data_IF_674352793554
#
_entry.id   IF_674352793554
#
_cell.length_a   1.000
_cell.length_b   1.000
_cell.length_c   1.000
_cell.angle_alpha   90.00
_cell.angle_beta   90.00
_cell.angle_gamma   90.00
#
_symmetry.space_group_name_H-M   'P 1'
#
loop_
_entity.id
_entity.type
_entity.pdbx_description
1 polymer ?
#
# COMPACT_ATOMS: atom_id res chain seq x y z
N UNK A 1 -15.63 3.27 1.90
CA UNK A 1 -14.75 3.13 0.65
C UNK A 1 -13.22 2.36 0.73
N UNK A 2 -13.41 1.54 0.12
CA UNK A 2 -12.13 0.57 0.41
C UNK A 2 -10.91 1.53 -0.46
N UNK A 3 -9.81 1.66 -0.19
CA UNK A 3 -8.34 2.46 -0.32
C UNK A 3 -7.48 1.50 -0.80
N UNK A 4 -6.57 1.42 -1.23
CA UNK A 4 -5.15 0.74 -1.73
C UNK A 4 -4.02 2.08 -0.32
N UNK A 5 -3.20 0.87 -0.22
CA UNK A 5 -2.48 1.88 0.59
C UNK A 5 -1.01 2.24 -0.13
N UNK A 6 -1.01 1.73 -1.23
CA UNK A 6 -1.18 2.59 -2.43
C UNK A 6 -0.95 3.62 -3.34
N UNK A 7 -0.37 4.90 -3.79
CA UNK A 7 -1.08 5.44 -4.65
C UNK A 7 0.08 6.73 -4.86
N UNK A 8 -0.09 7.65 -5.77
CA UNK A 8 0.39 8.38 -6.50
C UNK A 8 -0.29 10.01 -6.66
N UNK A 9 0.36 10.84 -6.06
CA UNK A 9 -0.53 12.06 -6.77
C UNK A 9 0.30 13.11 -7.54
N UNK A 10 0.18 14.01 -7.93
CA UNK A 10 0.98 15.30 -8.95
C UNK A 10 0.41 16.49 -9.11
N UNK A 11 1.00 17.10 -8.86
CA UNK A 11 0.28 18.96 -9.02
C UNK A 11 1.92 19.77 -9.67
N UNK A 12 1.87 20.20 -10.62
CA UNK A 12 2.65 21.18 -11.10
C UNK A 12 1.68 22.85 -11.25
N UNK A 13 2.21 23.80 -10.99
CA UNK A 13 1.43 24.77 -10.67
C UNK A 13 2.08 26.04 -10.93
N UNK A 14 1.59 27.75 -11.14
CA UNK A 14 2.09 28.59 -10.96
C UNK A 14 1.25 29.58 -9.94
N UNK A 15 1.74 29.65 -8.68
CA UNK A 15 1.01 30.38 -8.21
C UNK A 15 1.11 31.84 -7.82
N UNK A 16 0.86 32.98 -7.85
CA UNK A 16 1.69 34.06 -7.30
C UNK A 16 3.31 34.60 -7.83
N UNK A 17 3.36 33.77 -9.26
CA UNK A 17 4.47 33.62 -10.18
C UNK A 17 5.65 32.96 -9.87
N UNK A 18 5.21 32.12 -8.76
CA UNK A 18 5.99 30.90 -8.10
C UNK A 18 5.54 29.85 -8.94
N UNK A 19 6.26 29.15 -9.35
CA UNK A 19 6.31 27.42 -9.43
C UNK A 19 6.55 26.44 -8.56
N UNK A 20 5.20 25.56 -8.46
CA UNK A 20 5.28 24.61 -7.21
C UNK A 20 4.96 23.52 -7.95
N UNK A 21 5.86 22.58 -7.67
CA UNK A 21 5.35 21.64 -7.80
C UNK A 21 5.35 20.32 -6.64
N UNK A 22 4.47 19.68 -6.50
CA UNK A 22 4.18 18.85 -5.32
C UNK A 22 3.64 17.81 -5.71
N UNK A 23 4.38 16.38 -5.26
CA UNK A 23 4.15 14.96 -5.38
C UNK A 23 4.11 14.53 -3.89
N UNK A 24 3.24 13.36 -3.94
CA UNK A 24 3.12 12.53 -2.92
C UNK A 24 2.80 11.28 -3.28
N UNK A 25 3.35 10.09 -2.98
CA UNK A 25 3.24 8.92 -3.22
C UNK A 25 2.93 7.65 -1.79
N UNK A 26 2.75 7.00 -1.75
CA UNK A 26 2.78 6.43 -0.60
C UNK A 26 2.84 4.77 -0.81
N UNK A 27 3.22 4.14 -0.18
CA UNK A 27 3.86 2.52 0.31
C UNK A 27 3.03 1.65 1.37
N UNK A 28 2.56 0.62 1.45
CA UNK A 28 1.84 -0.13 2.41
C UNK A 28 2.88 -0.35 3.71
N UNK A 29 2.38 0.34 4.78
CA UNK A 29 3.07 0.58 5.99
C UNK A 29 1.54 0.37 7.43
N UNK A 30 2.16 -0.74 8.46
CA UNK A 30 1.52 -0.46 9.85
C UNK A 30 0.64 0.81 10.13
N UNK A 31 1.66 1.43 10.26
CA UNK A 31 1.20 3.07 10.86
C UNK A 31 1.31 4.17 9.78
N UNK A 32 1.01 5.17 10.35
CA UNK A 32 0.88 6.75 9.57
C UNK A 32 2.34 7.17 9.56
N UNK A 33 3.57 7.50 8.73
CA UNK A 33 4.65 7.44 8.77
C UNK A 33 4.41 8.59 7.36
N UNK A 34 4.99 9.83 8.11
CA UNK A 34 5.28 10.86 7.08
C UNK A 34 6.59 11.27 6.81
N UNK A 35 7.18 11.53 5.34
CA UNK A 35 8.15 12.00 5.57
C UNK A 35 8.17 13.12 4.65
N UNK A 36 8.58 14.38 4.48
CA UNK A 36 8.38 15.45 3.58
C UNK A 36 9.82 15.93 2.78
N UNK A 37 10.44 16.14 1.88
CA UNK A 37 11.23 16.88 1.12
C UNK A 37 11.39 18.31 0.93
N UNK A 38 11.15 19.10 1.38
CA UNK A 38 10.63 20.43 1.15
C UNK A 38 12.56 21.24 0.97
N UNK A 39 12.62 22.41 0.01
CA UNK A 39 13.97 23.40 0.29
C UNK A 39 14.26 23.90 1.58
N UNK A 40 15.33 23.98 1.90
CA UNK A 40 16.02 24.44 3.21
C UNK A 40 15.25 25.80 4.01
N UNK A 41 15.16 26.40 2.93
CA UNK A 41 14.52 27.53 3.16
C UNK A 41 13.42 27.65 3.84
N UNK A 42 12.43 26.72 3.20
CA UNK A 42 10.87 26.38 3.47
C UNK A 42 10.78 25.05 4.59
N UNK A 43 11.82 24.78 5.59
CA UNK A 43 10.86 24.27 6.74
C UNK A 43 10.18 24.22 7.50
N UNK A 44 9.22 24.91 7.56
CA UNK A 44 8.39 25.68 8.40
C UNK A 44 6.89 25.46 7.94
N UNK A 45 7.01 24.64 6.35
CA UNK A 45 5.78 23.76 6.19
C UNK A 45 5.31 22.95 5.82
N UNK A 46 6.63 21.78 7.19
CA UNK A 46 6.80 20.13 7.14
C UNK A 46 5.65 20.11 7.81
N UNK A 47 5.49 20.35 8.86
CA UNK A 47 4.50 20.44 10.10
C UNK A 47 2.69 20.84 9.41
N UNK A 48 3.01 21.77 8.44
CA UNK A 48 1.86 21.94 8.14
C UNK A 48 0.72 21.25 6.99
N UNK A 49 2.22 20.59 6.46
CA UNK A 49 1.74 19.76 5.19
C UNK A 49 1.16 18.44 5.77
N UNK A 50 2.05 17.78 6.92
CA UNK A 50 2.26 16.48 7.35
C UNK A 50 0.41 16.55 8.18
N UNK A 51 -0.02 17.55 8.79
CA UNK A 51 -1.37 17.53 9.63
C UNK A 51 -2.25 17.68 8.47
N UNK A 52 -2.02 18.16 7.29
CA UNK A 52 -3.11 18.30 6.17
C UNK A 52 -2.85 16.78 5.93
N UNK A 53 -1.80 16.31 5.56
CA UNK A 53 -1.95 14.98 4.76
C UNK A 53 -2.75 13.99 5.83
N UNK A 54 -2.35 13.99 7.29
CA UNK A 54 -2.75 13.52 8.26
C UNK A 54 -4.15 13.23 8.79
N UNK A 55 -4.80 14.08 8.28
CA UNK A 55 -6.38 14.62 7.90
C UNK A 55 -7.17 14.23 7.17
N UNK A 56 -6.19 13.28 6.01
CA UNK A 56 -7.00 12.74 4.03
C UNK A 56 -6.29 11.42 4.79
N UNK A 57 -5.67 11.29 5.25
CA UNK A 57 -5.18 9.43 5.54
C UNK A 57 -4.50 9.12 7.04
N UNK A 58 -5.36 7.90 7.35
CA UNK A 58 -5.36 7.06 8.57
C UNK A 58 -3.13 6.22 8.86
N UNK A 59 -3.26 5.99 6.99
CA UNK A 59 -2.83 4.58 7.33
C UNK A 59 -1.62 4.81 6.15
N UNK A 60 -0.06 4.02 6.38
CA UNK A 60 1.11 4.01 5.55
C UNK A 60 2.04 4.93 5.56
N UNK A 61 3.14 4.36 4.74
CA UNK A 61 3.89 5.52 4.85
C UNK A 61 4.19 6.16 2.97
N UNK A 62 4.17 7.15 3.84
CA UNK A 62 3.92 8.57 2.67
C UNK A 62 4.80 9.93 2.66
N UNK A 63 5.58 9.39 1.55
CA UNK A 63 6.74 10.65 0.63
C UNK A 63 6.35 11.65 0.56
N UNK A 64 5.84 12.84 0.39
CA UNK A 64 5.68 13.94 0.12
C UNK A 64 7.28 14.80 -0.39
N UNK A 65 6.82 15.42 -2.10
CA UNK A 65 8.40 16.36 -2.16
C UNK A 65 7.77 17.26 -2.55
N UNK A 66 8.17 18.59 -1.92
CA UNK A 66 7.73 20.32 -2.68
C UNK A 66 9.46 20.79 -3.26
N UNK A 67 8.92 21.11 -4.44
CA UNK A 67 9.83 22.07 -4.95
C UNK A 67 8.86 23.33 -5.57
N UNK A 68 9.74 24.66 -5.20
CA UNK A 68 9.19 26.37 -5.36
C UNK A 68 10.07 26.25 -5.87
N UNK A 69 9.79 27.02 -7.08
CA UNK A 69 11.02 28.14 -8.28
C UNK A 69 10.91 29.53 -7.63
N UNK A 70 11.80 30.07 -8.23
CA UNK A 70 12.33 31.23 -7.25
C UNK A 70 11.09 31.85 -8.59
N UNK A 71 10.67 33.52 -8.09
CA UNK A 71 9.22 34.15 -8.40
C UNK A 71 10.09 35.48 -9.18
N UNK A 72 9.72 34.86 -10.55
CA UNK A 72 10.88 36.19 -11.85
C UNK A 72 10.09 37.47 -11.34
N UNK A 73 9.40 38.06 -10.15
CA UNK A 73 9.20 39.22 -10.05
C UNK A 73 9.74 39.34 -8.72
N UNK A 74 10.39 38.61 -8.08
CA UNK A 74 11.41 38.72 -6.27
C UNK A 74 12.26 40.19 -6.51
N UNK A 75 11.78 40.95 -5.89
CA UNK A 75 12.89 42.12 -5.65
C UNK A 75 14.07 42.28 -5.23
N UNK A 76 15.52 41.85 -6.15
CA UNK A 76 17.03 41.67 -4.99
C UNK A 76 17.18 43.22 -5.23
N UNK A 77 18.09 43.05 -3.87
CA UNK A 77 18.73 44.74 -3.41
C UNK A 77 19.82 43.85 -3.01
N UNK A 78 20.79 45.13 -3.65
CA UNK A 78 22.18 45.01 -3.91
C UNK A 78 22.62 45.61 -3.32
N UNK A 79 23.28 45.38 -1.94
CA UNK A 79 24.13 46.36 -1.29
C UNK A 79 25.91 46.50 -1.36
N UNK A 80 26.49 47.24 -1.39
CA UNK A 80 27.93 47.33 -1.74
C UNK A 80 28.20 47.74 -0.28
N UNK A 81 29.24 46.46 0.35
CA UNK A 81 30.41 46.61 1.03
C UNK A 81 30.83 47.66 1.37
N UNK A 82 30.87 49.04 1.43
CA UNK A 82 31.81 49.86 1.61
C UNK A 82 33.19 49.84 2.17
N UNK A 83 32.92 49.35 3.54
CA UNK A 83 34.63 48.74 3.71
C UNK A 83 35.62 48.18 3.50
N UNK A 84 34.75 47.35 2.61
CA UNK A 84 35.74 46.31 1.83
C UNK A 84 36.39 46.97 0.93
N UNK A 85 35.15 47.94 -0.16
CA UNK A 85 35.74 48.01 -1.04
C UNK A 85 36.42 49.58 -1.13
N UNK A 86 36.59 50.23 0.29
CA UNK A 86 37.56 51.01 0.66
C UNK A 86 38.87 50.82 1.07
N UNK A 87 38.77 49.45 1.76
CA UNK A 87 40.35 48.45 1.80
C UNK A 87 40.92 47.96 0.47
N UNK A 88 40.31 47.79 -0.49
CA UNK A 88 40.56 47.64 -2.32
C UNK A 88 41.53 48.93 -2.42
N UNK A 89 40.42 49.82 -2.73
CA UNK A 89 41.24 50.63 -3.48
C UNK A 89 42.43 51.48 -2.45
N UNK A 90 42.43 51.59 -1.22
CA UNK A 90 43.41 51.97 -0.92
C UNK A 90 45.07 51.06 -0.79
N UNK A 91 44.61 49.26 -1.28
CA UNK A 91 45.35 48.76 -1.18
C UNK A 91 46.53 48.58 -2.71
N UNK A 92 45.12 48.95 -3.39
CA UNK A 92 45.73 49.17 -5.11
C UNK A 92 46.39 50.13 -5.10
N UNK A 93 46.10 51.58 -4.49
CA UNK A 93 47.08 52.86 -4.35
C UNK A 93 48.27 52.53 -4.00
N UNK A 94 48.56 51.83 -2.93
CA UNK A 94 49.70 51.42 -2.07
C UNK A 94 50.95 50.41 -2.99
N UNK A 95 49.84 49.88 -3.87
CA UNK A 95 50.81 48.74 -5.00
C UNK A 95 51.20 49.68 -5.99
N UNK A 96 50.01 50.57 -6.58
CA UNK A 96 51.00 51.34 -7.06
C UNK A 96 51.92 52.34 -7.34
N UNK A 97 51.66 52.92 -5.86
CA UNK A 97 53.09 53.83 -5.68
C UNK A 97 54.26 52.98 -5.45
N UNK A 98 54.28 51.80 -5.21
CA UNK A 98 55.28 50.98 -4.05
C UNK A 98 55.90 50.82 -5.95
N UNK A 99 55.17 49.74 -6.84
CA UNK A 99 55.63 49.20 -7.35
C UNK A 99 55.84 50.03 -9.46
N UNK A 100 55.44 51.15 -9.19
CA UNK A 100 55.52 52.22 -10.38
C UNK A 100 54.36 51.87 -11.08
N UNK A 101 53.30 51.35 -10.63
CA UNK A 101 52.24 50.54 -12.11
C UNK A 101 50.94 51.58 -12.14
N UNK A 102 50.38 51.32 -13.17
CA UNK A 102 49.72 52.28 -13.13
C UNK A 102 48.20 51.47 -12.49
N UNK A 103 47.91 52.71 -11.67
CA UNK A 103 46.05 52.36 -10.91
C UNK A 103 44.81 52.16 -11.89
N UNK A 104 44.84 50.94 -12.54
CA UNK A 104 43.26 51.42 -13.66
C UNK A 104 42.15 50.37 -12.83
N UNK A 105 41.94 50.86 -11.42
CA UNK A 105 41.09 50.26 -11.02
C UNK A 105 39.62 50.89 -11.23
N UNK A 106 38.60 50.56 -11.76
CA UNK A 106 37.22 50.62 -11.98
C UNK A 106 36.43 50.05 -12.01
N UNK A 107 35.52 50.47 -11.46
CA UNK A 107 33.72 49.64 -10.71
C UNK A 107 33.92 48.53 -10.98
N UNK A 108 34.04 48.24 -12.94
CA UNK A 108 33.86 46.79 -12.93
C UNK A 108 35.00 46.03 -12.65
N UNK A 109 36.61 46.73 -12.46
CA UNK A 109 37.13 45.46 -11.49
C UNK A 109 37.51 45.22 -10.48
N UNK A 110 36.21 46.24 -9.57
CA UNK A 110 35.66 46.06 -8.26
C UNK A 110 34.70 44.74 -8.30
N UNK A 111 34.34 45.15 -8.90
CA UNK A 111 32.78 44.18 -8.80
C UNK A 111 33.25 42.79 -9.14
N UNK A 112 34.58 42.37 -9.47
CA UNK A 112 34.84 40.81 -9.66
C UNK A 112 35.69 40.25 -8.46
N UNK A 113 35.54 41.31 -7.02
CA UNK A 113 36.18 40.87 -5.89
C UNK A 113 34.90 40.00 -5.30
N UNK A 114 34.83 39.22 -4.28
CA UNK A 114 33.71 38.97 -3.57
C UNK A 114 33.81 39.47 -2.71
N UNK A 115 32.97 39.42 -2.25
CA UNK A 115 32.47 39.98 -1.06
C UNK A 115 32.01 41.86 -1.05
N UNK A 116 32.19 42.19 -2.07
CA UNK A 116 31.93 43.21 -2.67
C UNK A 116 30.73 43.83 -2.66
N UNK A 117 29.79 42.96 -3.60
CA UNK A 117 28.09 43.09 -3.57
C UNK A 117 27.51 42.04 -2.93
N UNK A 118 26.75 42.28 -1.92
CA UNK A 118 25.94 41.29 -1.25
C UNK A 118 24.65 41.85 -1.66
N UNK A 119 24.03 40.36 -2.80
CA UNK A 119 22.69 40.45 -3.23
C UNK A 119 21.44 39.66 -2.08
N UNK A 120 20.56 40.36 -1.27
CA UNK A 120 19.89 40.63 -0.32
C UNK A 120 18.81 40.34 -1.11
N UNK A 121 17.73 39.02 -0.77
CA UNK A 121 16.54 39.05 -1.18
C UNK A 121 15.57 39.30 -0.52
N UNK A 122 14.33 40.09 -0.89
CA UNK A 122 13.01 40.32 0.19
C UNK A 122 12.99 39.31 1.25
N UNK A 123 12.52 39.57 2.24
CA UNK A 123 11.62 38.43 3.45
C UNK A 123 10.26 37.79 2.58
N UNK A 124 10.75 36.90 2.52
CA UNK A 124 9.42 36.19 2.09
C UNK A 124 8.27 35.98 3.06
N UNK A 125 7.06 36.52 2.64
CA UNK A 125 5.70 35.83 3.16
C UNK A 125 5.51 34.39 3.95
N UNK A 126 5.74 34.36 4.86
CA UNK A 126 5.87 32.75 4.76
C UNK A 126 4.34 32.40 4.80
N UNK A 127 3.63 33.47 5.35
CA UNK A 127 1.89 33.25 5.49
C UNK A 127 1.30 32.72 4.19
N UNK A 128 1.78 33.23 3.11
CA UNK A 128 1.39 33.22 1.60
C UNK A 128 2.00 32.44 1.26
N UNK A 129 3.18 31.98 1.32
CA UNK A 129 3.92 30.85 0.67
C UNK A 129 3.25 29.49 1.59
N UNK A 130 3.19 29.36 2.73
CA UNK A 130 2.41 28.31 3.18
C UNK A 130 0.90 28.28 2.51
N UNK A 131 0.08 29.44 2.30
CA UNK A 131 -1.05 29.08 1.10
C UNK A 131 -0.74 28.71 -0.07
N UNK A 132 0.14 29.54 -0.85
CA UNK A 132 0.33 28.50 -2.12
C UNK A 132 0.66 27.73 -2.05
N UNK A 133 1.79 26.65 -1.45
CA UNK A 133 2.02 25.49 -1.21
C UNK A 133 0.66 24.35 -0.33
N UNK A 134 0.17 24.72 0.09
CA UNK A 134 -0.88 23.83 0.49
C UNK A 134 -2.08 24.13 -0.72
N UNK A 135 -2.51 24.68 -1.58
CA UNK A 135 -3.27 25.12 -2.44
C UNK A 135 -2.71 23.64 -3.43
N UNK A 136 -1.82 24.01 -4.07
CA UNK A 136 -1.02 22.74 -4.79
C UNK A 136 -1.19 21.43 -4.26
N UNK A 137 -0.67 21.28 -2.69
CA UNK A 137 -1.15 20.12 -2.12
C UNK A 137 -2.06 19.62 -1.87
N UNK A 138 -3.34 20.39 -1.43
CA UNK A 138 -4.41 19.89 -1.97
C UNK A 138 -4.97 19.43 -3.30
N UNK A 139 -4.32 19.19 -4.17
CA UNK A 139 -4.35 19.11 -5.28
C UNK A 139 -3.80 17.77 -5.76
N UNK A 140 -2.82 17.53 -5.51
CA UNK A 140 -2.26 16.73 -5.40
C UNK A 140 -2.48 15.45 -4.31
N UNK A 141 -3.38 15.88 -3.13
CA UNK A 141 -3.02 14.98 -2.53
C UNK A 141 -4.99 14.40 -2.63
N UNK A 142 -5.73 15.03 -3.19
CA UNK A 142 -6.99 14.60 -4.17
C UNK A 142 -6.80 13.76 -4.82
N UNK A 143 -5.90 14.33 -6.22
CA UNK A 143 -5.52 12.94 -7.27
C UNK A 143 -4.69 11.45 -6.64
N UNK A 144 -4.32 12.01 -5.94
CA UNK A 144 -3.72 10.51 -5.07
C UNK A 144 -4.58 9.42 -4.09
N UNK A 145 -5.51 10.35 -3.13
CA UNK A 145 -6.83 9.60 -2.53
C UNK A 145 -7.75 8.93 -3.77
N UNK A 146 -8.04 10.07 -5.46
CA UNK A 146 -8.58 9.42 -6.33
C UNK A 146 -7.80 8.05 -6.60
N UNK A 147 -6.47 7.95 -6.71
CA UNK A 147 -5.91 6.63 -7.68
C UNK A 147 -6.06 5.60 -6.31
N UNK A 148 -5.58 5.85 -4.76
CA UNK A 148 -6.22 4.72 -4.05
C UNK A 148 -7.43 4.15 -3.83
N UNK A 149 -8.27 5.12 -4.18
CA UNK A 149 -9.76 4.64 -3.96
C UNK A 149 -10.31 3.54 -5.19
N UNK A 150 -9.59 3.82 -6.53
CA UNK A 150 -9.86 3.12 -7.91
C UNK A 150 -9.09 2.31 -7.63
N UNK A 151 -8.01 1.81 -6.97
CA UNK A 151 -7.00 0.87 -7.15
C UNK A 151 -7.34 0.03 -5.96
N UNK A 152 -8.29 0.28 -4.81
CA UNK A 152 -9.00 0.07 -3.93
C UNK A 152 -10.14 -0.75 -4.55
N UNK A 153 -11.11 -0.08 -5.60
CA UNK A 153 -12.07 -1.08 -6.17
C UNK A 153 -11.87 -1.54 -6.48
N UNK A 154 -10.59 -1.99 -7.66
CA UNK A 154 -10.35 -3.26 -7.96
C UNK A 154 -9.82 -4.29 -7.63
N UNK A 155 -9.16 -3.85 -6.35
CA UNK A 155 -8.64 -5.21 -5.42
C UNK A 155 -9.72 -5.47 -4.71
N UNK A 156 -10.75 -4.98 -4.12
CA UNK A 156 -11.87 -5.24 -3.88
C UNK A 156 -12.94 -6.71 -4.85
N UNK A 157 -12.95 -5.77 -6.41
CA UNK A 157 -13.40 -6.61 -6.93
C UNK A 157 -12.49 -8.00 -7.33
N UNK A 158 -11.22 -8.01 -7.72
CA UNK A 158 -10.36 -8.95 -7.16
C UNK A 158 -10.58 -10.15 -6.31
N UNK A 159 -10.54 -9.62 -5.25
CA UNK A 159 -10.99 -10.41 -3.82
C UNK A 159 -12.44 -11.38 -4.03
N UNK A 160 -13.42 -10.19 -4.27
CA UNK A 160 -15.00 -10.94 -4.81
C UNK A 160 -14.27 -11.93 -5.45
N UNK A 161 -14.03 -11.94 -6.58
CA UNK A 161 -13.76 -12.74 -7.96
C UNK A 161 -13.39 -14.35 -7.53
N UNK A 162 -12.51 -14.05 -6.66
CA UNK A 162 -11.56 -15.59 -5.81
C UNK A 162 -12.17 -15.98 -5.10
N UNK A 163 -12.95 -15.24 -4.28
CA UNK A 163 -14.31 -15.81 -3.50
C UNK A 163 -15.09 -16.44 -3.76
N UNK A 164 -15.87 -15.84 -5.20
CA UNK A 164 -16.88 -16.56 -5.90
C UNK A 164 -16.12 -17.97 -6.65
N UNK A 165 -14.99 -18.31 -6.82
CA UNK A 165 -14.06 -19.10 -7.30
C UNK A 165 -13.74 -20.26 -6.15
N UNK A 166 -13.69 -19.93 -5.16
CA UNK A 166 -13.36 -20.68 -3.86
C UNK A 166 -14.74 -21.40 -3.40
N UNK A 167 -15.55 -20.76 -3.66
CA UNK A 167 -17.56 -20.97 -3.31
C UNK A 167 -17.61 -21.87 -4.57
N UNK A 168 -17.15 -21.70 -5.39
CA UNK A 168 -17.33 -22.62 -6.34
C UNK A 168 -16.89 -24.34 -6.34
N UNK A 169 -16.02 -23.98 -6.31
CA UNK A 169 -15.00 -25.60 -5.44
C UNK A 169 -15.42 -25.70 -4.08
N UNK A 170 -15.83 -24.96 -3.22
CA UNK A 170 -16.56 -25.91 -2.16
C UNK A 170 -18.28 -26.49 -2.60
N UNK A 171 -18.70 -25.86 -3.91
CA UNK A 171 -19.73 -26.69 -4.15
C UNK A 171 -19.34 -28.16 -5.12
N UNK A 172 -18.40 -28.29 -5.49
CA UNK A 172 -17.91 -29.43 -5.79
C UNK A 172 -17.09 -29.95 -5.20
N UNK A 173 -16.83 -30.12 -3.44
CA UNK A 173 -16.43 -30.95 -2.69
C UNK A 173 -17.70 -30.92 -1.97
N UNK A 174 -18.33 -29.85 -1.64
CA UNK A 174 -20.06 -31.22 -1.15
C UNK A 174 -20.65 -32.15 -1.99
N UNK A 175 -20.87 -31.86 -3.44
CA UNK A 175 -21.44 -32.94 -4.02
C UNK A 175 -20.44 -34.29 -4.45
N UNK A 176 -19.11 -33.95 -4.76
CA UNK A 176 -18.18 -35.63 -4.87
C UNK A 176 -18.34 -36.11 -3.34
N UNK A 177 -18.22 -35.41 -2.29
CA UNK A 177 -17.96 -35.92 -0.88
C UNK A 177 -18.83 -37.27 -0.67
N UNK A 178 -20.19 -36.98 -0.61
CA UNK A 178 -20.95 -38.23 -0.42
C UNK A 178 -21.07 -39.93 -1.36
N UNK A 179 -20.05 -39.46 -2.55
CA UNK A 179 -19.94 -39.91 -3.93
C UNK A 179 -18.56 -40.92 -3.25
N UNK A 180 -17.69 -40.32 -2.42
CA UNK A 180 -16.65 -40.96 -1.99
C UNK A 180 -16.99 -41.89 -0.62
N UNK A 181 -17.87 -41.38 0.07
CA UNK A 181 -18.45 -42.52 0.61
C UNK A 181 -19.48 -44.08 -0.19
N UNK A 182 -20.26 -43.93 -0.43
CA UNK A 182 -20.49 -44.70 -1.87
C UNK A 182 -19.17 -45.73 -2.55
N UNK A 183 -18.42 -45.06 -2.75
CA UNK A 183 -17.37 -45.96 -3.40
C UNK A 183 -16.47 -46.76 -2.56
N UNK A 184 -16.50 -46.12 -1.61
CA UNK A 184 -15.50 -46.87 -0.34
C UNK A 184 -16.33 -48.02 0.11
N UNK A 185 -17.76 -47.45 0.41
CA UNK A 185 -18.46 -48.84 0.67
C UNK A 185 -18.64 -50.02 -0.28
N UNK A 186 -18.75 -49.60 -1.63
CA UNK A 186 -18.57 -50.97 -2.99
C UNK A 186 -17.29 -51.60 -2.52
N UNK A 187 -16.13 -50.56 -2.78
CA UNK A 187 -14.64 -51.21 -2.52
C UNK A 187 -14.55 -52.00 -0.91
N UNK A 188 -14.79 -51.49 -0.65
CA UNK A 188 -14.99 -52.53 0.89
C UNK A 188 -15.48 -53.97 0.59
N UNK A 189 -16.90 -53.80 0.15
CA UNK A 189 -18.13 -54.86 0.35
C UNK A 189 -17.66 -55.91 -0.69
N UNK A 190 -16.20 -55.37 -2.14
CA UNK A 190 -15.63 -56.35 -2.94
C UNK A 190 -14.63 -57.17 -1.67
N UNK A 191 -13.95 -56.32 -1.35
CA UNK A 191 -12.76 -56.51 -0.74
C UNK A 191 -13.14 -58.06 0.34
N UNK A 192 -14.26 -57.48 1.07
CA UNK A 192 -14.63 -58.26 2.15
C UNK A 192 -15.04 -59.68 1.67
N UNK A 193 -15.73 -59.52 0.02
CA UNK A 193 -15.90 -60.92 -0.70
C UNK A 193 -15.16 -61.92 -1.04
N UNK A 194 -14.04 -60.72 -1.51
CA UNK A 194 -12.99 -61.93 -2.22
C UNK A 194 -12.48 -62.31 -0.95
N UNK A 195 -12.23 -61.80 0.14
CA UNK A 195 -11.28 -62.51 1.66
C UNK A 195 -12.42 -63.60 1.94
N UNK A 196 -13.51 -63.18 2.19
CA UNK A 196 -14.30 -64.33 2.47
C UNK A 196 -14.48 -65.88 2.00
N UNK A 197 -14.66 -65.32 0.16
CA UNK A 197 -14.83 -66.58 -0.63
C UNK A 197 -13.61 -67.69 -0.34
N UNK A 198 -12.50 -67.52 -0.06
CA UNK A 198 -11.39 -67.88 0.23
C UNK A 198 -11.37 -68.96 1.68
N UNK A 199 -12.79 -68.59 2.65
CA UNK A 199 -12.85 -69.09 3.83
C UNK A 199 -14.16 -69.82 4.27
N UNK A 200 -14.78 -69.75 3.57
CA UNK A 200 -16.55 -70.17 3.60
C UNK A 200 -17.42 -69.79 4.41
N UNK A 201 -16.98 -68.07 4.81
CA UNK A 201 -17.42 -67.49 5.66
C UNK A 201 -18.76 -66.46 4.94
N UNK A 202 -19.49 -66.36 5.27
CA UNK A 202 -20.41 -65.37 4.91
C UNK A 202 -20.62 -63.96 5.84
N UNK A 203 -20.66 -63.11 4.80
CA UNK A 203 -20.77 -61.47 4.92
C UNK A 203 -21.51 -60.74 6.18
N UNK A 204 -21.18 -60.27 6.83
CA UNK A 204 -22.16 -60.09 8.60
C UNK A 204 -22.05 -58.47 7.36
N UNK A 205 -23.32 -57.71 6.91
CA UNK A 205 -23.28 -56.80 6.75
C UNK A 205 -23.59 -55.72 7.42
N UNK A 206 -24.57 -56.22 9.03
CA UNK A 206 -24.58 -55.30 9.97
C UNK A 206 -23.14 -54.17 10.45
N UNK A 207 -22.09 -55.34 10.26
CA UNK A 207 -20.38 -54.64 10.48
C UNK A 207 -19.90 -53.84 9.59
N UNK A 208 -20.43 -54.38 8.20
CA UNK A 208 -20.13 -53.50 6.70
C UNK A 208 -20.33 -52.07 6.88
N UNK A 209 -22.36 -51.85 7.52
CA UNK A 209 -22.57 -50.59 7.58
C UNK A 209 -22.25 -49.81 8.75
N UNK A 210 -22.02 -50.17 9.52
CA UNK A 210 -21.17 -49.89 11.01
C UNK A 210 -19.90 -49.21 10.48
N UNK A 211 -18.95 -50.03 9.85
CA UNK A 211 -17.89 -49.45 9.28
C UNK A 211 -17.84 -48.58 8.02
N UNK A 212 -18.87 -48.51 7.33
CA UNK A 212 -18.85 -47.58 6.26
C UNK A 212 -19.52 -46.18 7.12
N UNK A 213 -20.38 -46.04 8.06
CA UNK A 213 -20.95 -45.04 8.91
C UNK A 213 -19.96 -44.43 9.50
N UNK A 214 -18.94 -44.82 10.38
CA UNK A 214 -17.37 -44.72 10.48
C UNK A 214 -16.48 -44.06 9.76
N UNK A 215 -16.70 -44.80 8.60
CA UNK A 215 -15.70 -44.00 7.43
C UNK A 215 -16.37 -41.92 7.11
N UNK A 216 -17.99 -42.29 7.24
CA UNK A 216 -18.64 -41.48 6.54
C UNK A 216 -18.73 -40.20 7.74
N UNK A 217 -18.46 -40.50 8.83
CA UNK A 217 -18.57 -39.53 10.23
C UNK A 217 -17.18 -39.07 9.66
N UNK A 218 -16.11 -39.83 9.46
CA UNK A 218 -14.67 -39.51 9.29
C UNK A 218 -14.64 -38.28 8.37
N UNK A 219 -14.96 -38.51 7.15
CA UNK A 219 -14.95 -37.72 6.24
C UNK A 219 -15.77 -36.62 5.64
N UNK A 220 -16.83 -36.52 6.66
CA UNK A 220 -17.82 -35.74 6.48
C UNK A 220 -17.00 -33.84 7.03
N UNK A 221 -17.58 -33.29 5.92
CA UNK A 221 -16.77 -31.91 5.64
C UNK A 221 -17.96 -30.67 5.49
N UNK A 222 -19.22 -31.53 5.60
CA UNK A 222 -20.31 -30.30 5.92
C UNK A 222 -20.44 -29.40 6.97
N UNK A 223 -20.13 -29.56 8.13
CA UNK A 223 -19.97 -28.32 8.82
C UNK A 223 -18.64 -27.29 8.26
N UNK A 224 -17.80 -27.83 8.05
CA UNK A 224 -16.48 -26.81 7.46
C UNK A 224 -17.01 -26.23 6.31
N UNK A 225 -17.38 -26.68 5.38
CA UNK A 225 -18.23 -25.82 4.36
C UNK A 225 -19.06 -24.72 4.60
N UNK A 226 -20.05 -25.06 5.30
CA UNK A 226 -21.12 -23.99 6.30
C UNK A 226 -20.06 -22.93 6.58
N UNK A 227 -19.66 -23.20 7.40
CA UNK A 227 -18.43 -22.20 8.33
C UNK A 227 -17.55 -21.40 7.30
N UNK A 228 -16.78 -22.01 6.08
CA UNK A 228 -15.90 -21.25 4.93
C UNK A 228 -17.16 -20.01 4.17
N UNK A 229 -18.46 -21.20 3.79
CA UNK A 229 -19.28 -20.22 2.99
C UNK A 229 -19.79 -18.90 4.07
N UNK A 230 -19.99 -19.13 5.49
CA UNK A 230 -20.11 -17.99 6.29
C UNK A 230 -18.91 -16.95 6.56
N UNK A 231 -17.87 -17.61 6.36
CA UNK A 231 -16.37 -16.41 6.76
C UNK A 231 -16.38 -15.31 5.48
N UNK A 232 -16.93 -16.14 4.41
CA UNK A 232 -16.78 -15.58 3.05
C UNK A 232 -18.22 -14.27 2.80
N UNK A 233 -19.55 -14.84 3.24
CA UNK A 233 -20.35 -13.61 3.51
C UNK A 233 -19.95 -12.48 4.53
N UNK A 234 -19.23 -12.96 5.60
CA UNK A 234 -18.67 -12.18 6.84
C UNK A 234 -17.37 -11.02 5.71
N UNK A 235 -16.48 -11.63 4.87
CA UNK A 235 -15.57 -10.92 4.28
C UNK A 235 -16.20 -10.25 3.35
N UNK A 236 -17.26 -10.62 2.80
CA UNK A 236 -18.32 -9.47 1.79
C UNK A 236 -19.01 -8.00 2.39
N UNK A 237 -18.99 -8.35 3.50
CA UNK A 237 -19.61 -7.54 3.97
C UNK A 237 -18.62 -6.51 4.95
N UNK A 238 -17.32 -7.14 4.77
CA UNK A 238 -16.39 -5.98 5.72
C UNK A 238 -15.84 -5.36 4.61
N UNK A 239 -15.67 -5.70 3.53
CA UNK A 239 -15.46 -5.07 1.74
C UNK A 239 -16.32 -3.81 1.79
N UNK A 240 -17.72 -3.91 2.65
CA UNK A 240 -18.69 -2.67 2.53
C UNK A 240 -18.74 -1.48 3.13
N UNK A 241 -17.90 -1.83 4.54
CA UNK A 241 -17.96 -1.04 5.57
C UNK A 241 -16.32 0.75 5.09
N UNK A 242 -16.69 1.60 5.52
CA UNK A 242 -16.23 2.96 5.23
C UNK A 242 -15.45 3.06 6.59
N UNK A 243 -15.12 1.62 7.42
CA UNK A 243 -14.19 2.06 8.67
C UNK A 243 -13.10 0.77 8.40
N UNK A 244 -12.13 1.47 8.64
CA UNK A 244 -10.83 0.59 8.89
C UNK A 244 -11.38 -1.48 9.07
N UNK A 245 -11.03 -1.90 8.45
CA UNK A 245 -11.66 -3.47 8.53
C UNK A 245 -10.43 -4.62 8.03
N UNK A 246 -8.73 -4.20 8.29
CA UNK A 246 -7.44 -5.12 7.82
C UNK A 246 -7.67 -5.97 8.88
N UNK A 247 -7.94 -5.61 10.28
CA UNK A 247 -7.86 -6.57 11.35
C UNK A 247 -8.75 -7.67 11.36
N UNK A 248 -10.13 -7.22 10.86
CA UNK A 248 -11.33 -7.95 11.17
C UNK A 248 -10.92 -9.18 9.76
N UNK A 249 -10.65 -8.56 8.71
CA UNK A 249 -10.27 -9.49 7.77
C UNK A 249 -9.57 -10.29 7.98
N UNK A 250 -8.04 -9.90 8.50
CA UNK A 250 -7.41 -11.14 8.63
C UNK A 250 -7.28 -12.44 9.26
N UNK A 251 -8.23 -12.01 10.31
CA UNK A 251 -8.96 -13.03 11.40
C UNK A 251 -10.34 -14.01 10.36
N UNK A 252 -11.12 -13.13 9.79
CA UNK A 252 -11.21 -14.36 9.23
C UNK A 252 -11.06 -15.16 8.00
N UNK A 253 -10.20 -14.35 7.12
CA UNK A 253 -8.84 -15.27 6.53
C UNK A 253 -8.07 -16.23 7.06
N UNK A 254 -7.94 -16.29 8.30
CA UNK A 254 -7.44 -16.96 9.50
C UNK A 254 -8.45 -18.10 9.76
N UNK A 255 -9.46 -17.77 10.04
CA UNK A 255 -10.70 -18.85 10.06
C UNK A 255 -10.63 -19.61 8.59
N UNK A 256 -11.04 -18.87 7.49
CA UNK A 256 -11.20 -19.74 6.18
C UNK A 256 -10.04 -20.80 5.78
N UNK A 257 -8.58 -19.96 6.42
CA UNK A 257 -7.75 -21.06 6.31
C UNK A 257 -7.27 -22.61 7.26
N UNK A 258 -8.38 -22.05 8.25
CA UNK A 258 -8.32 -23.31 9.44
C UNK A 258 -9.26 -23.87 8.75
N UNK A 259 -10.68 -23.80 8.18
CA UNK A 259 -11.72 -24.56 7.79
C UNK A 259 -11.54 -25.56 6.61
N UNK A 260 -10.18 -24.83 5.65
CA UNK A 260 -10.07 -25.29 4.22
C UNK A 260 -8.54 -26.53 5.20
N UNK A 261 -8.19 -26.11 6.07
CA UNK A 261 -7.13 -27.32 6.41
C UNK A 261 -7.56 -28.44 7.06
N UNK A 262 -8.70 -28.00 7.99
CA UNK A 262 -10.00 -29.15 8.40
C UNK A 262 -10.46 -29.93 6.91
N UNK A 263 -10.83 -29.36 6.19
CA UNK A 263 -11.35 -30.20 4.87
C UNK A 263 -10.10 -30.97 4.39
N UNK A 264 -9.50 -30.40 3.86
CA UNK A 264 -7.98 -31.32 3.93
C UNK A 264 -7.65 -32.62 4.25
N UNK A 265 -7.83 -32.41 5.79
CA UNK A 265 -7.65 -33.88 6.61
C UNK A 265 -8.44 -34.48 6.60
N UNK A 266 -9.46 -34.41 6.10
CA UNK A 266 -10.41 -35.35 6.52
C UNK A 266 -11.11 -35.67 4.95
N UNK A 267 -10.52 -34.94 3.84
CA UNK A 267 -10.81 -35.38 2.45
C UNK A 267 -9.66 -36.62 2.22
N UNK A 268 -10.21 -37.83 2.02
CA UNK A 268 -9.32 -39.28 1.36
C UNK A 268 -9.58 -39.43 -0.51
N UNK A 269 -9.70 -38.65 -0.95
CA UNK A 269 -10.20 -38.97 -2.31
C UNK A 269 -8.73 -37.66 -2.70
N UNK A 270 -8.07 -37.97 -3.80
CA UNK A 270 -6.84 -37.34 -4.20
C UNK A 270 -8.00 -36.05 -5.02
N UNK A 271 -8.42 -36.02 -5.92
CA UNK A 271 -9.28 -35.10 -6.87
C UNK A 271 -10.09 -34.02 -5.44
N UNK A 272 -10.88 -34.37 -4.25
CA UNK A 272 -10.52 -33.63 -3.55
C UNK A 272 -9.49 -33.06 -2.83
N UNK A 273 -8.87 -33.74 -2.51
CA UNK A 273 -7.07 -32.78 -2.22
C UNK A 273 -6.81 -32.16 -2.98
N UNK A 274 -6.58 -31.96 -4.38
CA UNK A 274 -6.40 -30.87 -5.48
C UNK A 274 -7.12 -29.64 -5.47
N UNK A 275 -8.72 -30.06 -5.14
CA UNK A 275 -9.39 -28.68 -4.77
C UNK A 275 -9.08 -28.16 -3.48
N UNK A 276 -8.78 -29.04 -2.81
CA UNK A 276 -8.74 -28.16 -1.26
C UNK A 276 -7.05 -27.20 -1.46
N UNK A 277 -6.08 -28.00 -2.33
CA UNK A 277 -4.73 -27.03 -2.62
C UNK A 277 -5.59 -25.94 -3.67
N UNK A 278 -6.56 -25.76 -4.37
CA UNK A 278 -6.65 -24.89 -4.90
C UNK A 278 -7.39 -23.71 -4.23
N UNK A 279 -8.34 -23.81 -3.42
CA UNK A 279 -9.19 -23.08 -2.28
C UNK A 279 -7.44 -22.53 -1.31
N UNK A 280 -6.83 -23.33 -0.75
CA UNK A 280 -6.06 -22.60 -0.29
C UNK A 280 -5.19 -21.42 -0.65
N UNK A 281 -5.23 -21.95 -1.88
CA UNK A 281 -3.76 -21.27 -2.85
C UNK A 281 -4.42 -19.97 -3.35
N UNK A 282 -5.73 -19.50 -3.65
CA UNK A 282 -6.66 -18.76 -3.89
C UNK A 282 -6.98 -18.26 -2.14
N UNK A 283 -7.32 -18.45 -1.27
CA UNK A 283 -7.47 -17.67 -0.08
C UNK A 283 -5.97 -17.03 0.00
N UNK A 284 -4.68 -17.42 -0.20
CA UNK A 284 -3.64 -16.87 -0.03
C UNK A 284 -3.37 -15.18 -0.74
N UNK A 285 -3.97 -15.82 -1.97
CA UNK A 285 -3.83 -14.69 -2.90
C UNK A 285 -4.54 -13.57 -2.28
N UNK A 286 -6.17 -13.34 -1.99
CA UNK A 286 -7.19 -12.81 -0.94
C UNK A 286 -6.45 -12.17 -0.12
N UNK A 287 -5.76 -13.01 0.73
CA UNK A 287 -4.55 -12.63 2.07
C UNK A 287 -3.43 -11.15 1.51
N UNK A 288 -2.68 -11.78 0.24
CA UNK A 288 -2.16 -10.67 -0.01
C UNK A 288 -2.38 -9.29 -0.26
N UNK A 289 -3.79 -9.68 -1.20
CA UNK A 289 -3.78 -8.23 -1.61
C UNK A 289 -4.98 -7.47 -0.34
N UNK A 290 -5.32 -8.41 0.61
CA UNK A 290 -5.93 -7.26 2.12
C UNK A 290 -5.32 -6.77 2.56
N UNK A 291 -3.63 -7.18 2.43
CA UNK A 291 -2.54 -6.44 3.57
C UNK A 291 -2.44 -5.18 2.34
N UNK A 292 -2.59 -4.99 1.24
CA UNK A 292 -2.58 -3.64 0.62
C UNK A 292 -3.64 -2.71 0.94
N UNK A 293 -5.03 -3.31 1.74
CA UNK A 293 -6.10 -2.63 1.57
C UNK A 293 -6.03 -1.47 3.38
N UNK A 294 -6.78 -0.50 3.29
CA UNK A 294 -6.67 0.47 4.10
C UNK A 294 -8.69 0.66 4.19
#
# INVERSE_FOLDING_TARGET
MIRSMTGFGRCETVINGREITVEIKSVNHRYFEFSCRTPRSYGFLDDKLKNYVNSRVSRGKIDMFVSIGASDEEPCDVTVNHQLVSGYINAFKEISEKYDIPNDVSTVSLSRFPDVFTVHKAPEDEDQITADVLSAAKIAVDAFVAMRETEGGKMKEDILSRANTILSVVGEIEERSPQTVAEYEQRLMERIKQTLAENDVKVDEQRVLTEVAVFADKVAVAEETVRLRSHFDQLSKFLEYDEPVGRKIDFIIQEMNRESNTIGSKVQDAILAHKVVDIKSEIEKIREQVQNIE
#
